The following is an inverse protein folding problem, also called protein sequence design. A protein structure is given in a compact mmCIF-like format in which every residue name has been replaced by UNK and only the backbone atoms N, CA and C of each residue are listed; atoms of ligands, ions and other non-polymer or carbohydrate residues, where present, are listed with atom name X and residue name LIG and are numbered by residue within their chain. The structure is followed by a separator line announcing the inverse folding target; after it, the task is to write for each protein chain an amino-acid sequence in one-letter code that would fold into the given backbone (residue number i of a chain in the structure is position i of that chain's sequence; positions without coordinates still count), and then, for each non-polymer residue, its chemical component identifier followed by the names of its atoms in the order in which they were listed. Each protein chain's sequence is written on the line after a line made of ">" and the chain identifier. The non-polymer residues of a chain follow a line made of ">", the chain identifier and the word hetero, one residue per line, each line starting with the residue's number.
data_IF_774949696021
#
_entry.id   IF_774949696021
#
_cell.length_a   1.000
_cell.length_b   1.000
_cell.length_c   1.000
_cell.angle_alpha   90.00
_cell.angle_beta   90.00
_cell.angle_gamma   90.00
#
_symmetry.space_group_name_H-M   'P 1'
#
loop_
_entity.id
_entity.type
_entity.pdbx_description
1 polymer ?
#
# COMPACT_ATOMS: atom_id res chain seq x y z
N UNK A 1 17.36 -2.16 2.86
CA UNK A 1 15.64 -2.47 3.73
C UNK A 1 16.40 -4.31 2.97
N UNK A 2 15.71 -5.34 4.08
CA UNK A 2 16.01 -6.47 3.95
C UNK A 2 15.35 -7.44 2.55
N UNK A 3 16.21 -8.31 1.52
CA UNK A 3 15.47 -9.07 0.87
C UNK A 3 13.73 -9.54 1.04
N UNK A 4 13.55 -10.31 1.93
CA UNK A 4 12.77 -10.85 1.70
C UNK A 4 11.41 -9.48 2.52
N UNK A 5 12.15 -8.20 3.37
CA UNK A 5 10.67 -7.64 3.16
C UNK A 5 10.58 -6.84 2.21
N UNK A 6 11.40 -6.77 1.21
CA UNK A 6 11.10 -5.83 -0.42
C UNK A 6 10.16 -6.80 -0.85
N UNK A 7 10.55 -8.41 -1.00
CA UNK A 7 9.64 -9.25 -1.95
C UNK A 7 8.23 -9.03 -1.24
N UNK A 8 8.12 -9.64 0.01
CA UNK A 8 7.15 -9.19 0.78
C UNK A 8 5.96 -7.88 0.47
N UNK A 9 6.43 -6.92 0.94
CA UNK A 9 5.92 -5.54 0.27
C UNK A 9 5.67 -5.21 -1.46
N UNK A 10 6.62 -5.54 -1.74
CA UNK A 10 6.29 -5.31 -3.52
C UNK A 10 5.28 -6.61 -4.01
N UNK A 11 5.25 -7.59 -3.46
CA UNK A 11 3.90 -8.71 -3.06
C UNK A 11 2.37 -7.88 -3.16
N UNK A 12 2.55 -7.44 -1.91
CA UNK A 12 1.57 -6.64 -1.30
C UNK A 12 1.10 -5.13 -2.29
N UNK A 13 1.90 -4.69 -2.60
CA UNK A 13 1.51 -3.47 -3.53
C UNK A 13 1.32 -3.67 -5.02
N UNK A 14 1.48 -5.00 -5.52
CA UNK A 14 0.90 -6.26 -6.80
C UNK A 14 -0.52 -6.17 -6.30
N UNK A 15 -0.71 -6.76 -5.25
CA UNK A 15 -2.29 -6.74 -4.88
C UNK A 15 -3.24 -5.48 -4.57
N UNK A 16 -2.72 -4.32 -4.01
CA UNK A 16 -3.08 -3.17 -4.09
C UNK A 16 -3.56 -2.42 -5.23
N UNK A 17 -2.80 -2.80 -6.05
CA UNK A 17 -2.60 -2.49 -7.33
C UNK A 17 -3.86 -2.69 -8.48
N UNK A 18 -4.35 -4.09 -7.69
CA UNK A 18 -5.35 -4.56 -8.79
C UNK A 18 -6.72 -3.78 -9.36
N UNK A 19 -6.85 -4.13 -10.45
CA UNK A 19 -8.04 -3.11 -11.03
C UNK A 19 -9.30 -2.87 -9.97
N UNK A 20 -9.81 -4.02 -9.43
CA UNK A 20 -11.07 -3.59 -8.72
C UNK A 20 -11.19 -4.38 -6.99
N UNK A 21 -10.43 -3.94 -6.12
CA UNK A 21 -10.39 -4.20 -5.05
C UNK A 21 -11.87 -3.50 -4.13
N UNK A 22 -12.52 -3.92 -3.65
CA UNK A 22 -13.36 -4.04 -2.89
C UNK A 22 -12.92 -2.62 -1.83
N UNK A 23 -13.78 -1.72 -0.94
CA UNK A 23 -12.92 -0.98 0.14
C UNK A 23 -12.65 -1.89 1.19
N UNK A 24 -13.29 -3.43 1.42
CA UNK A 24 -12.57 -3.86 2.18
C UNK A 24 -11.32 -4.57 2.01
N UNK A 25 -11.31 -4.56 0.48
CA UNK A 25 -9.85 -5.36 0.09
C UNK A 25 -8.92 -4.46 0.06
N UNK A 26 -8.89 -2.91 -0.56
CA UNK A 26 -8.00 -2.16 -0.08
C UNK A 26 -7.53 -1.64 1.32
N UNK A 27 -8.63 -1.36 2.01
CA UNK A 27 -8.08 -1.17 3.30
C UNK A 27 -7.41 -2.15 3.77
N UNK A 28 -7.71 -3.66 3.71
CA UNK A 28 -6.83 -5.40 4.36
C UNK A 28 -5.38 -5.01 3.71
N UNK A 29 -5.24 -5.03 2.22
CA UNK A 29 -3.66 -4.69 1.72
C UNK A 29 -3.28 -3.50 2.36
N UNK A 30 -4.03 -2.27 2.36
CA UNK A 30 -3.09 -1.01 2.80
C UNK A 30 -2.56 -1.20 4.00
N UNK A 31 -3.80 -2.23 4.70
CA UNK A 31 -3.08 -2.10 6.21
C UNK A 31 -1.89 -3.27 6.59
N UNK A 32 -1.82 -3.90 5.80
CA UNK A 32 -0.73 -5.36 5.67
C UNK A 32 0.55 -4.46 4.95
N UNK A 33 0.63 -3.98 4.26
CA UNK A 33 1.07 -3.26 3.61
C UNK A 33 2.20 -1.77 4.67
N UNK A 34 1.20 -1.12 5.13
CA UNK A 34 1.81 -0.31 6.57
C UNK A 34 2.41 -1.46 7.79
N UNK A 35 1.56 -2.16 7.90
CA UNK A 35 2.12 -3.28 9.22
C UNK A 35 3.44 -3.40 8.80
N UNK A 36 3.84 -4.38 7.60
CA UNK A 36 5.12 -4.14 7.06
C UNK A 36 6.01 -3.28 6.51
N UNK A 37 5.72 -1.87 6.53
CA UNK A 37 6.33 -1.35 6.65
C UNK A 37 7.28 -0.63 8.13
N UNK A 38 6.36 -0.80 9.36
CA UNK A 38 6.18 -0.08 10.41
C UNK A 38 6.65 -0.77 11.72
N UNK A 39 6.57 -2.54 10.92
CA UNK A 39 7.32 -3.72 11.69
C UNK A 39 8.99 -3.88 11.26
N UNK A 40 8.91 -3.44 9.85
CA UNK A 40 10.28 -3.78 9.46
C UNK A 40 11.38 -2.48 10.05
N UNK A 41 10.70 -1.32 9.59
CA UNK A 41 11.71 -0.34 10.72
C UNK A 41 11.86 -0.53 12.10
N UNK A 42 10.82 -1.20 12.78
CA UNK A 42 10.88 -1.20 13.76
C UNK A 42 11.88 -2.48 14.79
N UNK A 43 11.88 -3.40 13.49
CA UNK A 43 12.69 -4.64 13.86
C UNK A 43 14.20 -4.45 12.85
N UNK A 44 14.17 -3.11 12.76
CA UNK A 44 15.78 -2.96 11.95
C UNK A 44 16.05 -3.67 10.68
N UNK A 45 14.77 -4.25 9.78
CA UNK A 45 14.74 -4.62 8.52
C UNK A 45 14.69 -3.36 7.35
N UNK A 46 14.15 -2.30 7.74
CA UNK A 46 14.55 -1.23 7.08
C UNK A 46 14.44 0.30 7.69
N UNK A 47 15.13 1.15 6.90
CA UNK A 47 15.95 2.35 7.73
C UNK A 47 14.31 3.64 7.95
N UNK A 48 14.74 4.26 8.38
CA UNK A 48 13.95 5.50 8.69
C UNK A 48 13.70 5.79 7.53
N UNK A 49 14.71 6.06 6.52
CA UNK A 49 14.51 6.92 5.24
C UNK A 49 13.38 5.68 4.44
N UNK A 50 13.87 4.77 3.86
CA UNK A 50 13.51 3.70 3.47
C UNK A 50 12.05 3.60 4.02
N UNK A 51 11.38 3.56 5.25
CA UNK A 51 10.20 3.49 5.37
C UNK A 51 9.51 4.86 5.18
N UNK A 52 10.42 5.89 5.21
CA UNK A 52 9.69 7.65 4.71
C UNK A 52 9.12 7.48 3.37
N UNK A 53 10.09 6.67 2.58
CA UNK A 53 10.18 6.42 1.06
C UNK A 53 8.63 5.51 0.90
N UNK A 54 8.83 4.79 1.48
CA UNK A 54 7.76 3.64 1.41
C UNK A 54 6.09 3.82 1.92
N UNK A 55 5.86 4.68 2.99
CA UNK A 55 4.82 4.90 3.49
C UNK A 55 4.75 6.29 2.64
N UNK A 56 5.33 7.10 2.00
CA UNK A 56 5.13 8.09 0.91
C UNK A 56 4.04 7.38 -0.04
N UNK A 57 4.90 6.35 -0.98
CA UNK A 57 4.59 5.43 -1.92
C UNK A 57 3.12 4.47 -1.64
N UNK A 58 3.05 4.27 -0.48
CA UNK A 58 1.39 3.49 0.08
C UNK A 58 0.38 4.96 0.14
N UNK A 59 0.80 5.74 0.08
CA UNK A 59 0.11 7.14 0.61
C UNK A 59 -0.64 7.64 -0.81
N UNK A 60 0.71 7.49 -1.83
CA UNK A 60 -0.16 7.38 -3.12
C UNK A 60 -1.07 6.47 -4.24
N UNK A 61 -0.64 5.47 -3.46
CA UNK A 61 -1.72 4.57 -4.03
C UNK A 61 -3.04 4.35 -3.41
N UNK A 62 -3.08 4.66 -2.32
CA UNK A 62 -4.28 5.25 -1.65
C UNK A 62 -5.42 6.56 -2.58
N UNK A 63 -4.51 7.39 -2.79
CA UNK A 63 -5.01 8.83 -3.21
C UNK A 63 -5.34 8.38 -4.54
N UNK A 64 -4.87 7.25 -5.43
CA UNK A 64 -5.44 6.79 -6.72
C UNK A 64 -6.32 5.97 -6.15
N UNK A 65 -6.69 5.12 -5.22
CA UNK A 65 -7.50 4.48 -5.23
C UNK A 65 -9.11 5.25 -4.53
N UNK A 66 -8.86 6.46 -3.57
CA UNK A 66 -10.21 7.41 -3.80
C UNK A 66 -10.44 8.39 -5.22
N UNK A 67 -9.41 8.45 -5.90
CA UNK A 67 -10.33 9.16 -7.26
C UNK A 67 -10.61 8.28 -8.15
N UNK A 68 -10.07 6.80 -7.93
CA UNK A 68 -10.90 6.12 -8.58
C UNK A 68 -12.26 5.29 -8.31
N UNK A 69 -12.47 5.70 -6.85
CA UNK A 69 -13.94 5.35 -6.40
C UNK A 69 -15.05 6.81 -6.31
N UNK A 70 -14.66 7.69 -6.87
CA UNK A 70 -15.07 8.89 -7.31
C UNK A 70 -15.34 8.58 -8.58
N UNK A 71 -14.46 8.79 -9.69
CA UNK A 71 -14.74 8.39 -11.14
C UNK A 71 -15.87 7.22 -11.28
N UNK A 72 -16.06 6.10 -10.48
CA UNK A 72 -16.91 4.98 -11.02
C UNK A 72 -18.12 5.41 -10.53
N UNK A 73 -18.49 6.39 -9.34
CA UNK A 73 -19.52 6.99 -8.99
C UNK A 73 -20.25 7.77 -9.57
N UNK A 74 -19.51 8.61 -10.50
CA UNK A 74 -19.73 9.71 -11.10
C UNK A 74 -20.03 8.67 -12.80
N UNK A 75 -19.28 8.22 -12.74
CA UNK A 75 -19.71 7.36 -14.19
C UNK A 75 -21.28 6.29 -14.37
N UNK A 76 -21.36 6.12 -13.26
CA UNK A 76 -22.61 5.51 -12.93
C UNK A 76 -24.11 6.13 -12.62
N UNK A 77 -24.17 7.27 -12.98
CA UNK A 77 -25.32 8.27 -12.97
C UNK A 77 -25.56 9.00 -14.10
#
# INVERSE_FOLDING_TARGET
>A
MHSDLRYALDTAYQQLRQLEPSPADFASSYALCLGMIMGGRTCGGMSKDEAAVERAHLSMLAALYEIRLVVRSESGR
#
